data_IF_544045027434
#
_entry.id   IF_544045027434
#
_cell.length_a   1.000
_cell.length_b   1.000
_cell.length_c   1.000
_cell.angle_alpha   90.00
_cell.angle_beta   90.00
_cell.angle_gamma   90.00
#
_symmetry.space_group_name_H-M   'P 1'
#
loop_
_entity.id
_entity.type
_entity.pdbx_description
1 polymer ?
#
# COMPACT_ATOMS: atom_id res chain seq x y z
N UNK A 1 28.55 0.60 20.39
CA UNK A 1 27.06 0.78 20.50
C UNK A 1 26.43 -0.64 20.26
N UNK A 2 25.05 -1.18 20.58
CA UNK A 2 24.43 -1.62 19.83
C UNK A 2 24.00 -1.58 18.90
N UNK A 3 24.49 -2.46 17.64
CA UNK A 3 23.44 -2.39 16.07
C UNK A 3 21.84 -2.33 16.30
N UNK A 4 21.12 -1.40 16.13
CA UNK A 4 19.84 -1.32 16.32
C UNK A 4 18.98 -2.42 14.83
N UNK A 5 17.79 -2.64 14.86
CA UNK A 5 17.02 -2.95 13.27
C UNK A 5 17.33 -1.76 12.33
N UNK A 6 16.75 -0.74 13.15
CA UNK A 6 17.07 0.67 12.51
C UNK A 6 18.07 1.42 11.74
N UNK A 7 19.50 0.99 12.44
CA UNK A 7 20.79 1.31 11.98
C UNK A 7 21.00 0.25 10.24
N UNK A 8 20.33 -0.35 10.10
CA UNK A 8 19.80 -1.16 9.25
C UNK A 8 18.78 -0.78 8.04
N UNK A 9 18.45 0.00 8.51
CA UNK A 9 17.53 1.36 7.34
C UNK A 9 15.88 0.79 8.09
N UNK A 10 15.63 -0.52 8.97
CA UNK A 10 14.63 -0.36 9.09
C UNK A 10 13.48 0.13 10.49
N UNK A 11 13.24 0.84 9.98
CA UNK A 11 12.40 1.66 10.62
C UNK A 11 10.67 1.08 11.00
N UNK A 12 10.92 0.24 12.22
CA UNK A 12 9.09 -0.33 12.59
C UNK A 12 8.12 0.88 13.08
N UNK A 13 8.82 1.74 14.10
CA UNK A 13 8.05 2.49 14.15
C UNK A 13 7.14 3.66 13.45
N UNK A 14 8.28 4.19 12.62
CA UNK A 14 8.07 4.76 11.52
C UNK A 14 7.19 4.27 10.48
N UNK A 15 7.45 2.51 10.31
CA UNK A 15 5.71 2.15 9.50
C UNK A 15 4.75 1.57 10.16
N UNK A 16 4.33 1.48 11.46
CA UNK A 16 3.63 1.52 12.13
C UNK A 16 2.59 3.42 12.24
N UNK A 17 3.97 3.95 12.17
CA UNK A 17 3.03 5.20 12.59
C UNK A 17 2.67 5.87 10.60
N UNK A 18 3.04 5.53 9.87
CA UNK A 18 2.14 5.34 8.59
C UNK A 18 1.05 4.94 8.77
N UNK A 19 0.89 3.62 8.77
CA UNK A 19 -0.19 2.45 8.75
C UNK A 19 -1.40 3.30 9.54
N UNK A 20 -0.85 3.84 10.55
CA UNK A 20 -2.14 4.63 11.07
C UNK A 20 -2.86 5.87 10.40
N UNK A 21 -2.16 6.59 10.10
CA UNK A 21 -2.19 7.78 8.93
C UNK A 21 -3.03 7.38 7.82
N UNK A 22 -2.90 6.23 7.28
CA UNK A 22 -3.21 6.05 6.12
C UNK A 22 -4.71 5.34 6.15
N UNK A 23 -4.61 4.84 7.22
CA UNK A 23 -5.82 3.94 7.49
C UNK A 23 -7.32 4.03 7.30
N UNK A 24 -7.55 5.19 7.52
CA UNK A 24 -8.89 5.97 7.14
C UNK A 24 -8.97 5.72 5.13
N UNK A 25 -7.91 6.39 4.98
CA UNK A 25 -7.71 6.46 3.48
C UNK A 25 -8.15 5.14 2.71
N UNK A 26 -7.17 4.03 3.18
CA UNK A 26 -7.33 2.71 2.88
C UNK A 26 -8.65 2.41 3.17
N UNK A 27 -9.22 2.24 4.27
CA UNK A 27 -10.38 2.22 4.52
C UNK A 27 -11.55 2.47 3.68
N UNK A 28 -11.33 3.68 3.09
CA UNK A 28 -12.52 4.24 2.09
C UNK A 28 -12.76 3.68 0.71
N UNK A 29 -11.66 2.71 0.58
CA UNK A 29 -11.74 1.77 -1.15
C UNK A 29 -12.11 0.63 -0.61
N UNK A 30 -12.78 0.06 1.07
CA UNK A 30 -12.80 -1.39 1.04
C UNK A 30 -14.14 -1.41 0.41
N UNK A 31 -14.07 -3.19 -0.32
CA UNK A 31 -15.00 -3.86 -0.77
C UNK A 31 -15.54 -5.07 0.25
N UNK A 32 -16.71 -5.78 -0.19
CA UNK A 32 -17.37 -6.46 0.62
C UNK A 32 -16.32 -7.88 0.68
N UNK A 33 -15.12 -8.28 -0.37
CA UNK A 33 -14.56 -9.54 -0.63
C UNK A 33 -13.66 -9.30 0.64
N UNK A 34 -13.28 -7.57 0.65
CA UNK A 34 -11.64 -7.70 1.40
C UNK A 34 -12.32 -8.36 3.33
N UNK A 35 -11.23 -9.62 3.86
CA UNK A 35 -11.35 -9.68 5.34
C UNK A 35 -10.81 -8.72 5.80
N UNK A 36 -11.01 -8.46 7.26
CA UNK A 36 -9.69 -7.23 7.86
C UNK A 36 -9.82 -5.79 7.04
N UNK A 37 -8.27 -5.64 8.06
CA UNK A 37 -8.13 -3.82 7.11
C UNK A 37 -6.38 -4.03 7.09
N UNK A 38 -5.94 -3.30 7.07
CA UNK A 38 -4.59 -3.00 7.32
C UNK A 38 -3.85 -2.85 8.67
N UNK A 39 -2.74 -3.46 8.47
CA UNK A 39 -1.64 -3.99 10.16
C UNK A 39 -1.44 -5.18 10.38
N UNK A 40 -1.93 -6.08 9.33
CA UNK A 40 -1.22 -7.41 9.37
C UNK A 40 -0.69 -7.85 8.76
N UNK A 41 -0.23 -9.34 8.55
CA UNK A 41 0.96 -9.48 7.77
C UNK A 41 0.50 -9.32 6.49
N UNK A 42 -0.39 -9.88 6.24
CA UNK A 42 -1.47 -9.48 4.93
C UNK A 42 -2.58 -9.48 5.01
N UNK A 43 -2.89 -9.02 3.96
CA UNK A 43 -4.43 -8.64 3.46
C UNK A 43 -4.73 -9.59 3.05
N UNK A 44 -6.49 -9.99 3.10
CA UNK A 44 -7.35 -11.11 2.31
C UNK A 44 -8.41 -10.94 1.38
N UNK A 45 -8.71 -11.79 0.54
CA UNK A 45 -9.75 -11.02 -0.23
C UNK A 45 -10.30 -12.24 -0.86
N UNK A 46 -11.85 -12.47 -0.72
CA UNK A 46 -12.50 -13.73 -1.40
C UNK A 46 -12.16 -13.04 -2.77
N UNK A 47 -12.48 -14.39 -3.76
CA UNK A 47 -12.42 -14.20 -5.19
C UNK A 47 -14.29 -13.75 -5.13
N UNK A 48 -15.38 -12.91 -5.62
CA UNK A 48 -16.23 -12.63 -5.77
C UNK A 48 -16.99 -13.76 -6.37
N UNK A 49 -17.99 -14.02 -6.06
CA UNK A 49 -19.47 -15.08 -6.80
C UNK A 49 -19.78 -14.85 -8.00
N UNK A 50 -20.12 -16.00 -8.65
CA UNK A 50 -20.55 -16.17 -10.23
C UNK A 50 -19.24 -16.31 -11.02
N UNK A 51 -18.36 -16.56 -10.84
CA UNK A 51 -16.94 -17.01 -12.04
C UNK A 51 -17.17 -18.46 -11.36
N UNK A 52 -17.36 -19.45 -12.64
CA UNK A 52 -17.11 -20.78 -12.69
C UNK A 52 -15.53 -21.34 -12.10
N UNK A 53 -14.51 -20.54 -13.40
CA UNK A 53 -13.10 -21.00 -13.17
C UNK A 53 -12.66 -20.08 -13.22
N UNK A 54 -11.92 -18.88 -11.89
CA UNK A 54 -11.69 -18.03 -12.32
C UNK A 54 -9.90 -17.80 -12.75
N UNK A 55 -9.69 -17.29 -13.38
CA UNK A 55 -8.42 -16.53 -13.66
C UNK A 55 -7.90 -15.69 -12.81
N UNK A 56 -6.82 -15.53 -12.19
CA UNK A 56 -5.85 -14.35 -11.70
C UNK A 56 -4.82 -13.53 -12.38
N UNK A 57 -5.30 -12.53 -12.61
CA UNK A 57 -4.21 -11.59 -13.54
C UNK A 57 -3.79 -10.70 -12.44
N UNK A 58 -2.26 -10.62 -12.38
CA UNK A 58 -1.59 -9.97 -11.49
C UNK A 58 -0.50 -8.90 -12.55
N UNK A 59 -0.40 -7.69 -12.00
CA UNK A 59 0.88 -6.82 -12.65
C UNK A 59 1.28 -5.79 -11.53
N UNK A 60 2.65 -5.33 -12.25
CA UNK A 60 3.65 -4.48 -11.40
C UNK A 60 3.71 -3.20 -11.98
N UNK A 61 3.58 -1.81 -11.77
CA UNK A 61 3.90 -1.01 -12.52
C UNK A 61 4.58 0.05 -11.72
N UNK A 62 5.37 0.75 -12.30
CA UNK A 62 6.00 2.03 -11.88
C UNK A 62 5.80 3.31 -12.46
N UNK A 63 5.35 4.35 -12.14
CA UNK A 63 5.03 6.09 -11.95
C UNK A 63 6.49 6.45 -13.30
N UNK A 64 7.06 6.19 -12.93
CA UNK A 64 8.24 6.09 -13.85
C UNK A 64 8.90 7.27 -14.00
N UNK A 65 9.58 8.15 -14.88
CA UNK A 65 10.29 9.41 -14.98
C UNK A 65 9.11 10.88 -14.67
N UNK A 66 7.85 10.48 -14.84
CA UNK A 66 6.99 11.47 -13.75
C UNK A 66 7.31 11.74 -12.04
N UNK A 67 7.65 11.52 -11.54
CA UNK A 67 8.19 10.60 -10.28
C UNK A 67 9.30 12.53 -10.31
N UNK A 68 10.10 12.60 -10.78
CA UNK A 68 10.96 14.17 -11.10
C UNK A 68 10.23 15.33 -11.18
N UNK A 69 9.14 15.15 -11.64
CA UNK A 69 8.24 16.28 -11.67
C UNK A 69 7.20 16.56 -10.37
N UNK A 70 6.77 15.37 -9.68
CA UNK A 70 6.03 15.51 -8.58
C UNK A 70 7.06 16.36 -7.62
N UNK A 71 8.66 15.57 -7.83
CA UNK A 71 9.60 16.32 -6.37
C UNK A 71 9.86 17.56 -6.71
N UNK A 72 10.13 18.24 -8.22
CA UNK A 72 10.27 19.67 -8.44
C UNK A 72 9.26 20.49 -7.97
N UNK A 73 8.13 20.28 -8.35
CA UNK A 73 6.91 20.94 -7.96
C UNK A 73 6.28 20.78 -6.54
N UNK A 74 6.60 19.81 -5.77
CA UNK A 74 6.48 19.65 -4.22
C UNK A 74 4.58 18.96 -4.25
N UNK A 75 4.60 18.87 -5.33
CA UNK A 75 3.36 18.07 -5.35
C UNK A 75 2.97 16.78 -5.87
N UNK A 76 2.71 15.88 -4.44
CA UNK A 76 2.55 14.36 -4.36
C UNK A 76 1.09 13.81 -3.93
N UNK A 77 0.01 14.89 -4.02
CA UNK A 77 -0.91 14.21 -3.90
C UNK A 77 -1.83 13.46 -4.65
N UNK A 78 -1.22 13.29 -6.19
CA UNK A 78 -2.22 13.25 -7.06
C UNK A 78 -1.05 11.82 -8.01
N UNK A 79 0.11 11.98 -7.52
CA UNK A 79 1.08 11.07 -8.23
C UNK A 79 0.86 9.60 -8.15
N UNK A 80 -0.06 9.13 -7.26
CA UNK A 80 -0.15 7.51 -6.81
C UNK A 80 -1.40 7.17 -7.52
N UNK A 81 -2.16 8.11 -8.20
CA UNK A 81 -3.18 7.78 -9.15
C UNK A 81 -2.86 7.60 -10.48
N UNK A 82 -1.53 7.82 -10.88
CA UNK A 82 -0.83 7.77 -12.45
C UNK A 82 -0.07 6.57 -11.84
#
# INVERSE_FOLDING_TARGET
MPITYKDAGVDIDAGNALVDRIKPLAKATMRPEVLGGIGGFAALCRVPTGYQEPILVSGTDGVGTKLKTAFASGRHDTIGID
#
